data_IF_411558560251
#
_entry.id   IF_411558560251
#
_cell.length_a   1.000
_cell.length_b   1.000
_cell.length_c   1.000
_cell.angle_alpha   90.00
_cell.angle_beta   90.00
_cell.angle_gamma   90.00
#
_symmetry.space_group_name_H-M   'P 1'
#
loop_
_entity.id
_entity.type
_entity.pdbx_description
1 polymer ?
#
# COMPACT_ATOMS: atom_id res chain seq x y z
N UNK A 1 -24.12 -45.55 10.79
CA UNK A 1 -22.67 -45.05 10.51
C UNK A 1 -21.97 -44.87 11.76
N UNK A 2 -21.31 -46.28 11.90
CA UNK A 2 -20.57 -46.31 13.26
C UNK A 2 -19.55 -45.41 13.27
N UNK A 3 -19.28 -44.31 14.36
CA UNK A 3 -18.17 -43.32 14.33
C UNK A 3 -17.45 -44.64 15.09
N UNK A 4 -16.11 -44.92 14.68
CA UNK A 4 -15.28 -45.93 14.88
C UNK A 4 -14.00 -45.04 16.17
N UNK A 5 -14.35 -45.33 17.10
CA UNK A 5 -13.57 -44.99 18.36
C UNK A 5 -12.76 -45.01 18.29
N UNK A 6 -11.65 -45.76 17.81
CA UNK A 6 -10.43 -45.97 17.53
C UNK A 6 -9.42 -44.70 16.50
N UNK A 7 -10.18 -43.92 15.94
CA UNK A 7 -10.43 -43.17 15.25
C UNK A 7 -9.96 -41.33 16.13
N UNK A 8 -11.27 -40.97 17.43
CA UNK A 8 -11.16 -40.00 18.28
C UNK A 8 -9.88 -40.41 19.06
N UNK A 9 -9.19 -41.30 19.52
CA UNK A 9 -8.62 -41.42 19.84
C UNK A 9 -7.12 -41.42 19.86
N UNK A 10 -6.85 -41.88 18.79
CA UNK A 10 -5.92 -41.45 17.83
C UNK A 10 -5.68 -39.86 17.33
N UNK A 11 -6.51 -39.06 17.54
CA UNK A 11 -6.85 -37.82 16.73
C UNK A 11 -6.24 -37.29 18.42
N UNK A 12 -6.80 -37.23 19.29
CA UNK A 12 -6.92 -36.98 20.58
C UNK A 12 -5.08 -37.15 21.52
N UNK A 13 -4.41 -38.18 21.05
CA UNK A 13 -2.95 -38.62 21.06
C UNK A 13 -2.42 -37.76 19.99
N UNK A 14 -2.47 -37.56 18.87
CA UNK A 14 -1.53 -36.47 17.91
C UNK A 14 -1.68 -35.10 18.59
N UNK A 15 -3.17 -34.86 18.93
CA UNK A 15 -3.64 -33.26 19.68
C UNK A 15 -2.75 -32.94 20.77
N UNK A 16 -2.44 -34.16 21.88
CA UNK A 16 -1.56 -33.74 22.72
C UNK A 16 -0.16 -33.65 22.66
N UNK A 17 0.39 -34.44 21.87
CA UNK A 17 1.85 -34.06 21.23
C UNK A 17 2.47 -33.15 20.11
N UNK A 18 1.26 -32.83 19.78
CA UNK A 18 1.24 -31.04 19.13
C UNK A 18 0.89 -30.16 20.13
N UNK A 19 0.35 -30.08 21.11
CA UNK A 19 -0.03 -29.03 22.00
C UNK A 19 1.81 -29.40 22.96
N UNK A 20 2.58 -30.26 22.86
CA UNK A 20 3.62 -30.29 23.77
C UNK A 20 5.04 -29.86 22.82
N UNK A 21 4.84 -30.20 21.64
CA UNK A 21 5.68 -30.02 20.44
C UNK A 21 5.37 -27.86 20.47
N UNK A 22 4.21 -27.72 20.09
CA UNK A 22 4.10 -25.94 20.02
C UNK A 22 4.30 -25.76 21.44
N UNK A 23 3.82 -26.10 22.35
CA UNK A 23 4.54 -25.51 24.40
C UNK A 23 6.30 -25.52 23.87
N UNK A 24 7.08 -26.62 23.28
CA UNK A 24 8.13 -26.71 23.07
C UNK A 24 8.63 -25.24 22.15
N UNK A 25 8.21 -25.19 21.64
CA UNK A 25 8.55 -23.90 20.54
C UNK A 25 8.41 -22.60 20.71
N UNK A 26 7.18 -22.76 21.65
CA UNK A 26 6.71 -21.13 22.14
C UNK A 26 7.75 -21.10 23.33
N UNK A 27 8.19 -22.05 24.08
CA UNK A 27 9.34 -21.97 25.44
C UNK A 27 10.65 -21.34 24.36
N UNK A 28 11.09 -21.99 23.28
CA UNK A 28 12.31 -22.13 22.63
C UNK A 28 12.31 -20.47 21.74
N UNK A 29 11.37 -19.98 21.67
CA UNK A 29 10.77 -18.08 20.79
C UNK A 29 11.18 -17.78 21.84
N UNK A 30 10.56 -18.17 23.02
CA UNK A 30 10.38 -16.64 24.77
C UNK A 30 12.06 -16.78 24.91
N UNK A 31 12.83 -17.76 24.68
CA UNK A 31 14.39 -18.05 25.10
C UNK A 31 15.08 -17.53 24.19
N UNK A 32 15.76 -16.61 24.50
CA UNK A 32 16.60 -15.73 23.55
C UNK A 32 18.08 -16.03 23.78
N UNK A 33 18.28 -16.70 22.72
CA UNK A 33 20.23 -17.44 22.61
C UNK A 33 20.53 -16.56 21.72
N UNK A 34 21.22 -15.37 22.24
CA UNK A 34 22.63 -14.67 21.06
C UNK A 34 23.57 -15.47 20.83
N UNK A 35 23.98 -16.37 21.08
CA UNK A 35 24.77 -17.81 20.68
C UNK A 35 24.33 -17.85 19.61
N UNK A 36 22.72 -18.68 19.36
CA UNK A 36 22.61 -19.03 17.70
C UNK A 36 22.15 -18.07 17.30
N UNK A 37 21.61 -16.78 17.14
CA UNK A 37 21.89 -15.24 16.64
C UNK A 37 23.11 -15.48 15.93
N UNK A 38 24.22 -14.99 16.89
CA UNK A 38 25.62 -14.85 16.10
C UNK A 38 26.45 -16.02 15.29
N UNK A 39 25.74 -17.21 15.78
CA UNK A 39 25.66 -18.40 14.69
C UNK A 39 25.40 -18.33 13.44
N UNK A 40 24.29 -18.26 13.55
CA UNK A 40 23.42 -17.96 12.26
C UNK A 40 24.00 -17.11 11.24
N UNK A 41 24.26 -15.59 11.93
CA UNK A 41 24.90 -14.87 10.88
C UNK A 41 26.20 -15.12 10.34
N UNK A 42 26.62 -16.42 10.87
CA UNK A 42 28.61 -16.77 10.13
C UNK A 42 27.91 -16.93 8.67
N UNK A 43 29.13 -16.62 8.20
CA UNK A 43 28.96 -17.48 6.79
C UNK A 43 29.42 -18.89 6.61
N UNK A 44 28.53 -19.42 6.14
CA UNK A 44 28.58 -20.81 5.65
C UNK A 44 29.28 -21.43 3.87
N UNK A 45 29.81 -21.77 3.32
CA UNK A 45 30.37 -22.48 2.18
C UNK A 45 28.62 -23.14 1.23
N UNK A 46 28.59 -23.34 1.97
CA UNK A 46 26.63 -24.00 1.25
C UNK A 46 25.63 -22.72 1.60
N UNK A 47 25.54 -22.19 2.66
CA UNK A 47 24.43 -21.07 2.73
C UNK A 47 25.11 -19.61 2.64
N UNK A 48 25.63 -19.09 1.71
CA UNK A 48 26.27 -17.07 1.55
C UNK A 48 25.00 -16.70 2.11
N UNK A 49 25.65 -15.35 2.95
CA UNK A 49 25.26 -14.01 3.62
C UNK A 49 24.38 -13.56 2.06
N UNK A 50 24.80 -13.51 0.79
CA UNK A 50 24.35 -12.67 -0.54
C UNK A 50 24.29 -13.68 -1.35
N UNK A 51 23.31 -13.78 -2.15
CA UNK A 51 23.39 -14.47 -3.99
C UNK A 51 22.89 -13.15 -4.91
N UNK A 52 23.25 -13.29 -6.03
CA UNK A 52 23.22 -12.39 -7.53
C UNK A 52 21.18 -12.58 -7.28
N UNK A 53 20.70 -14.06 -6.89
CA UNK A 53 19.07 -13.66 -6.89
C UNK A 53 18.52 -12.87 -6.22
N UNK A 54 19.50 -12.74 -4.69
CA UNK A 54 18.83 -11.62 -3.76
C UNK A 54 18.34 -10.10 -4.53
N UNK A 55 19.15 -9.31 -5.46
CA UNK A 55 18.95 -8.28 -5.69
C UNK A 55 17.78 -8.01 -6.28
N UNK A 56 17.88 -9.07 -7.26
CA UNK A 56 16.22 -9.66 -7.83
C UNK A 56 14.90 -9.64 -7.31
N UNK A 57 15.29 -10.36 -5.71
CA UNK A 57 14.53 -10.40 -4.76
C UNK A 57 13.73 -8.69 -4.52
N UNK A 58 14.86 -8.43 -4.07
CA UNK A 58 15.23 -7.12 -3.33
C UNK A 58 14.49 -5.84 -4.22
N UNK A 59 14.82 -6.09 -5.55
CA UNK A 59 14.25 -4.77 -6.41
C UNK A 59 12.31 -5.30 -6.59
N UNK A 60 12.27 -6.52 -6.70
CA UNK A 60 11.07 -7.18 -6.54
C UNK A 60 9.79 -5.91 -5.56
N UNK A 61 10.47 -6.98 -4.34
CA UNK A 61 9.90 -6.51 -2.87
C UNK A 61 9.68 -5.11 -2.49
N UNK A 62 10.79 -4.39 -3.02
CA UNK A 62 10.79 -2.84 -2.48
C UNK A 62 9.79 -2.01 -3.91
N UNK A 63 9.52 -2.76 -5.24
CA UNK A 63 8.53 -2.19 -5.71
C UNK A 63 7.29 -2.41 -5.63
N UNK A 64 7.08 -3.62 -5.11
CA UNK A 64 5.80 -4.63 -4.83
C UNK A 64 5.28 -3.31 -3.30
N UNK A 65 6.54 -2.69 -2.54
CA UNK A 65 6.19 -2.52 -1.46
C UNK A 65 5.56 -0.58 -1.38
N UNK A 66 6.53 -0.40 -2.19
CA UNK A 66 6.40 1.36 -3.00
C UNK A 66 5.08 1.18 -3.33
N UNK A 67 4.74 0.55 -4.32
CA UNK A 67 3.57 0.69 -5.17
C UNK A 67 1.92 0.81 -4.47
N UNK A 68 2.54 -0.45 -3.46
CA UNK A 68 1.31 -0.34 -2.34
C UNK A 68 0.84 0.62 -1.16
N UNK A 69 2.25 0.74 -0.65
CA UNK A 69 2.83 2.17 0.16
C UNK A 69 1.61 3.48 -0.58
N UNK A 70 2.07 3.46 -1.49
CA UNK A 70 1.67 5.11 -2.21
C UNK A 70 0.25 4.49 -2.44
N UNK A 71 -0.61 3.53 -2.88
CA UNK A 71 -1.93 3.37 -2.88
C UNK A 71 -2.73 3.55 -1.69
N UNK A 72 -1.97 3.15 -0.45
CA UNK A 72 -2.26 3.04 0.65
C UNK A 72 -2.42 4.60 1.29
N UNK A 73 -1.35 5.45 1.10
CA UNK A 73 -1.03 7.00 1.27
C UNK A 73 -2.21 7.84 0.74
N UNK A 74 -2.43 7.61 -0.60
CA UNK A 74 -3.47 8.32 -1.35
C UNK A 74 -5.01 7.55 -0.93
N UNK A 75 -5.13 6.86 -0.48
CA UNK A 75 -6.30 6.15 -0.01
C UNK A 75 -6.36 7.26 1.27
N UNK A 76 -5.50 7.16 2.57
CA UNK A 76 -5.24 7.45 3.79
C UNK A 76 -5.63 9.09 3.93
N UNK A 77 -5.05 10.01 2.51
CA UNK A 77 -4.58 11.27 2.94
C UNK A 77 -6.08 12.30 3.37
N UNK A 78 -7.46 11.92 2.01
CA UNK A 78 -8.55 12.58 2.52
C UNK A 78 -8.96 12.31 3.83
N UNK A 79 -9.04 11.34 4.72
CA UNK A 79 -9.53 10.56 5.78
C UNK A 79 -8.46 11.52 6.61
N UNK A 80 -7.17 10.89 7.04
CA UNK A 80 -6.73 10.74 8.22
C UNK A 80 -5.77 12.40 8.00
N UNK A 81 -5.36 12.95 6.61
CA UNK A 81 -4.54 14.07 6.58
C UNK A 81 -2.89 13.62 6.68
N UNK A 82 -1.90 14.59 6.17
CA UNK A 82 -0.59 14.24 5.59
C UNK A 82 0.06 14.25 7.09
N UNK A 83 -0.10 15.09 7.94
CA UNK A 83 0.31 15.25 9.01
C UNK A 83 0.36 13.84 10.17
N UNK A 84 -0.52 13.03 10.01
CA UNK A 84 -1.14 11.81 10.93
C UNK A 84 -0.04 10.84 9.35
N UNK A 85 -0.60 10.82 8.20
CA UNK A 85 0.43 9.76 7.46
C UNK A 85 1.83 9.63 7.04
N UNK A 86 2.30 10.82 6.96
CA UNK A 86 3.88 10.72 7.04
C UNK A 86 4.42 10.94 7.88
N UNK A 87 3.95 11.78 9.83
CA UNK A 87 4.69 11.41 10.53
C UNK A 87 4.51 10.52 11.34
N UNK A 88 3.25 9.58 11.99
CA UNK A 88 3.26 8.41 12.39
C UNK A 88 3.44 6.95 11.53
N UNK A 89 2.46 6.92 10.33
CA UNK A 89 2.21 6.10 9.88
C UNK A 89 3.00 5.73 8.67
N UNK A 90 3.44 6.12 8.29
CA UNK A 90 4.62 5.63 7.36
C UNK A 90 6.33 5.49 7.98
N UNK A 91 6.21 5.99 9.04
CA UNK A 91 7.71 5.69 9.63
C UNK A 91 7.66 4.68 10.42
N UNK A 92 6.34 4.20 10.82
CA UNK A 92 5.86 3.25 11.40
C UNK A 92 6.11 1.88 10.46
N UNK A 93 5.63 2.03 9.61
CA UNK A 93 5.23 1.05 8.23
C UNK A 93 7.00 0.65 7.62
N UNK A 94 7.84 1.65 7.69
CA UNK A 94 9.08 1.34 7.27
C UNK A 94 9.88 0.79 8.43
N UNK A 95 9.56 0.68 9.84
CA UNK A 95 10.09 -0.05 10.60
C UNK A 95 10.12 -1.07 10.95
N UNK A 96 8.26 -1.63 10.65
CA UNK A 96 7.85 -2.90 10.79
C UNK A 96 8.77 -3.53 9.70
N UNK A 97 8.40 -3.16 8.54
CA UNK A 97 9.38 -4.01 7.39
C UNK A 97 10.78 -4.08 7.79
N UNK A 98 11.50 -3.56 8.47
CA UNK A 98 12.91 -3.64 8.80
C UNK A 98 12.81 -4.49 9.77
N UNK A 99 12.42 -4.37 10.70
CA UNK A 99 12.01 -5.51 11.92
C UNK A 99 11.71 -6.78 11.31
N UNK A 100 10.58 -7.18 10.50
CA UNK A 100 9.77 -8.33 10.26
C UNK A 100 11.20 -8.80 9.15
N UNK A 101 11.66 -8.31 7.81
CA UNK A 101 12.49 -8.70 7.29
C UNK A 101 13.82 -9.48 7.65
N UNK A 102 14.66 -8.60 8.79
CA UNK A 102 15.55 -9.23 9.47
C UNK A 102 14.96 -10.12 10.51
N UNK A 103 13.95 -10.41 10.82
CA UNK A 103 13.18 -11.73 11.89
C UNK A 103 13.26 -12.39 10.74
N UNK A 104 13.16 -12.63 9.51
CA UNK A 104 12.19 -13.39 8.56
C UNK A 104 13.80 -14.43 7.88
N UNK A 105 15.12 -13.42 7.57
CA UNK A 105 16.13 -13.49 7.65
C UNK A 105 16.60 -14.63 8.20
N UNK A 106 16.94 -14.10 9.77
CA UNK A 106 17.02 -15.33 11.00
C UNK A 106 16.54 -16.16 11.05
N UNK A 107 15.46 -16.61 10.65
CA UNK A 107 14.31 -17.61 10.79
C UNK A 107 15.09 -18.68 9.17
N UNK A 108 15.04 -17.93 8.37
CA UNK A 108 15.70 -18.46 7.05
C UNK A 108 16.82 -19.15 7.50
N UNK A 109 17.49 -18.57 8.10
CA UNK A 109 19.52 -19.00 8.67
C UNK A 109 19.04 -20.42 9.32
N UNK A 110 18.21 -19.81 10.26
CA UNK A 110 18.41 -21.00 11.68
C UNK A 110 17.70 -22.31 11.02
N UNK A 111 16.84 -21.93 9.99
CA UNK A 111 16.74 -23.17 8.95
C UNK A 111 17.14 -24.04 7.97
N UNK A 112 18.55 -22.87 7.45
CA UNK A 112 18.68 -23.29 6.74
C UNK A 112 20.69 -24.42 7.72
N UNK A 113 20.85 -24.27 8.53
CA UNK A 113 21.57 -24.55 9.54
C UNK A 113 20.78 -25.75 10.30
N UNK A 114 19.85 -25.77 10.74
CA UNK A 114 19.50 -27.44 11.08
C UNK A 114 19.38 -28.24 10.14
N UNK A 115 18.81 -27.62 9.14
CA UNK A 115 18.79 -28.84 8.30
C UNK A 115 19.63 -29.09 6.98
N UNK A 116 20.93 -28.36 7.34
CA UNK A 116 22.15 -28.02 6.48
C UNK A 116 21.71 -28.29 5.40
N UNK A 117 20.83 -27.20 4.67
CA UNK A 117 20.65 -27.16 3.23
C UNK A 117 21.16 -25.32 2.72
N UNK A 118 21.35 -25.50 1.50
CA UNK A 118 21.34 -24.25 0.82
C UNK A 118 20.76 -23.68 -0.08
N UNK A 119 19.43 -24.26 -0.14
CA UNK A 119 18.39 -23.71 -0.82
C UNK A 119 17.31 -23.49 -0.04
N UNK A 120 17.05 -22.30 1.18
CA UNK A 120 16.29 -22.35 1.90
C UNK A 120 16.20 -20.46 1.23
N UNK A 121 14.89 -19.68 1.05
CA UNK A 121 14.69 -18.72 0.47
C UNK A 121 14.29 -17.93 2.05
N UNK A 122 14.48 -16.84 2.35
CA UNK A 122 13.73 -16.04 3.46
C UNK A 122 12.63 -15.73 2.70
N UNK A 123 11.64 -15.68 3.74
CA UNK A 123 9.77 -15.18 3.09
C UNK A 123 10.10 -13.76 3.08
N UNK A 124 10.12 -12.64 1.94
CA UNK A 124 9.37 -11.83 2.33
C UNK A 124 8.47 -10.54 2.77
N UNK A 125 9.08 -9.88 4.10
CA UNK A 125 8.41 -9.12 4.60
C UNK A 125 7.46 -8.07 3.89
N UNK A 126 6.14 -7.28 3.82
CA UNK A 126 5.53 -6.51 3.15
C UNK A 126 4.36 -6.22 3.80
N UNK A 127 3.94 -5.02 2.94
CA UNK A 127 2.23 -5.18 3.54
C UNK A 127 1.97 -5.98 3.04
N UNK A 128 0.35 -5.94 3.51
CA UNK A 128 -0.63 -7.28 3.28
C UNK A 128 -1.70 -5.97 2.91
N UNK A 129 -1.99 -6.01 1.64
CA UNK A 129 -2.56 -4.90 0.36
C UNK A 129 -4.00 -5.13 1.03
N UNK A 130 -4.42 -6.32 0.45
CA UNK A 130 -5.96 -6.36 0.81
C UNK A 130 -6.59 -6.40 2.65
N UNK A 131 -5.84 -6.44 3.70
CA UNK A 131 -5.72 -6.28 4.80
C UNK A 131 -5.82 -4.82 5.23
N UNK A 132 -4.81 -3.92 4.43
CA UNK A 132 -4.67 -2.76 4.73
C UNK A 132 -6.14 -2.17 4.40
N UNK A 133 -6.43 -2.33 2.61
CA UNK A 133 -7.84 -1.74 2.28
C UNK A 133 -9.11 -2.15 2.85
N UNK A 134 -9.04 -3.36 3.73
CA UNK A 134 -10.16 -3.41 4.58
C UNK A 134 -10.12 -2.57 5.81
N UNK A 135 -8.75 -2.32 6.22
CA UNK A 135 -8.61 -0.86 7.46
C UNK A 135 -9.03 0.00 7.35
N UNK A 136 -8.55 0.42 5.63
CA UNK A 136 -9.15 1.91 5.45
C UNK A 136 -10.47 1.96 5.18
N UNK A 137 -11.21 1.08 4.81
CA UNK A 137 -12.55 1.30 4.25
C UNK A 137 -13.55 0.74 4.94
N UNK A 138 -13.25 -0.20 6.07
CA UNK A 138 -14.13 -0.98 6.99
C UNK A 138 -14.25 -0.35 8.35
N UNK A 139 -12.85 0.13 8.86
CA UNK A 139 -12.54 0.77 10.42
C UNK A 139 -12.29 2.04 9.98
N UNK A 140 -11.29 2.70 9.06
CA UNK A 140 -11.10 4.11 9.33
C UNK A 140 -11.83 4.52 8.91
N UNK A 141 -12.17 5.08 7.40
CA UNK A 141 -13.32 5.66 6.63
C UNK A 141 -14.88 5.43 7.56
N UNK A 142 -15.34 4.90 8.32
CA UNK A 142 -16.95 4.79 9.09
C UNK A 142 -16.47 5.54 10.41
N UNK A 143 -15.60 4.85 10.63
CA UNK A 143 -15.34 5.86 12.04
C UNK A 143 -15.18 7.66 11.86
N UNK A 144 -14.25 7.50 10.75
CA UNK A 144 -13.88 9.29 10.55
C UNK A 144 -15.20 9.74 9.94
N UNK A 145 -16.37 9.40 9.50
CA UNK A 145 -17.40 9.77 8.67
C UNK A 145 -18.11 9.87 9.84
N UNK A 146 -18.59 9.11 10.61
CA UNK A 146 -19.38 8.91 11.57
C UNK A 146 -19.11 9.78 12.54
N UNK A 147 -17.48 10.53 12.96
CA UNK A 147 -17.55 10.88 14.24
C UNK A 147 -17.79 12.58 13.59
N UNK A 148 -17.68 12.74 12.17
CA UNK A 148 -17.45 14.23 11.51
C UNK A 148 -19.13 15.22 11.86
N UNK A 149 -19.93 14.40 12.16
CA UNK A 149 -21.16 14.96 12.11
C UNK A 149 -21.78 16.09 13.55
N UNK A 150 -20.19 15.07 14.28
CA UNK A 150 -20.79 15.75 15.77
C UNK A 150 -19.32 16.29 16.51
N UNK A 151 -18.19 16.44 15.90
CA UNK A 151 -16.85 16.83 16.20
C UNK A 151 -16.10 17.34 15.53
N UNK A 152 -15.12 17.84 15.90
CA UNK A 152 -13.90 18.80 14.72
C UNK A 152 -12.96 18.00 14.34
N UNK A 153 -13.28 18.21 13.17
CA UNK A 153 -12.26 17.21 12.12
C UNK A 153 -10.59 16.50 12.83
N UNK A 154 -10.09 17.81 13.16
CA UNK A 154 -8.74 16.80 13.48
C UNK A 154 -9.02 15.98 14.86
N UNK A 155 -9.86 16.42 15.70
CA UNK A 155 -10.72 14.71 16.70
C UNK A 155 -11.19 13.88 16.09
N UNK A 156 -11.98 13.74 15.16
CA UNK A 156 -12.13 12.37 14.21
C UNK A 156 -11.03 11.61 13.98
N UNK A 157 -10.13 12.79 12.76
CA UNK A 157 -8.66 12.29 12.14
C UNK A 157 -7.89 11.42 13.80
N UNK A 158 -7.55 11.99 14.54
CA UNK A 158 -6.87 11.17 15.68
C UNK A 158 -7.83 10.11 16.31
N UNK A 159 -9.07 10.26 16.39
CA UNK A 159 -10.32 8.87 16.85
C UNK A 159 -9.96 7.87 15.77
N UNK A 160 -10.51 8.50 14.80
CA UNK A 160 -10.15 6.99 13.24
C UNK A 160 -8.64 5.94 13.76
N UNK A 161 -7.89 7.16 13.95
CA UNK A 161 -6.32 6.43 13.99
C UNK A 161 -6.45 5.70 15.08
N UNK A 162 -6.83 5.82 16.38
CA UNK A 162 -6.52 5.44 17.57
C UNK A 162 -7.68 3.68 17.56
N UNK A 163 -8.40 4.06 16.82
CA UNK A 163 -9.64 2.91 16.52
C UNK A 163 -8.18 1.80 15.63
N UNK A 164 -8.04 2.42 14.51
CA UNK A 164 -7.17 1.44 13.56
C UNK A 164 -6.37 0.89 14.22
N UNK A 165 -4.99 1.55 15.33
CA UNK A 165 -4.40 0.78 16.05
C UNK A 165 -4.77 -0.16 17.09
N UNK A 166 -6.10 0.20 17.96
CA UNK A 166 -6.32 -0.73 18.55
C UNK A 166 -6.83 -2.34 17.64
N UNK A 167 -7.60 -1.90 16.83
CA UNK A 167 -7.99 -3.05 15.88
C UNK A 167 -6.94 -4.18 15.19
N UNK A 168 -5.89 -3.08 14.82
CA UNK A 168 -4.36 -4.06 14.60
C UNK A 168 -4.03 -4.51 15.58
N UNK A 169 -3.74 -4.27 16.65
CA UNK A 169 -3.99 -4.55 17.79
C UNK A 169 -4.21 -6.22 18.04
N UNK A 170 -5.45 -5.78 18.41
CA UNK A 170 -6.22 -6.68 18.59
C UNK A 170 -6.39 -8.12 17.35
N UNK A 171 -6.60 -7.46 16.43
CA UNK A 171 -6.15 -8.48 15.25
C UNK A 171 -5.15 -9.57 15.55
N UNK A 172 -4.00 -9.02 15.66
CA UNK A 172 -2.46 -9.73 16.33
C UNK A 172 -2.81 -10.40 17.53
N UNK A 173 -3.44 -10.37 18.06
CA UNK A 173 -3.41 -10.59 19.91
C UNK A 173 -4.48 -12.36 19.18
N UNK A 174 -5.77 -12.21 18.31
CA UNK A 174 -6.28 -12.77 17.66
C UNK A 174 -5.26 -13.89 16.40
N UNK A 175 -4.83 -13.60 16.15
CA UNK A 175 -4.14 -14.26 15.15
C UNK A 175 -2.88 -14.87 16.30
N UNK A 176 -2.41 -14.95 16.80
CA UNK A 176 -1.82 -15.33 18.22
C UNK A 176 -2.36 -16.83 18.87
N UNK A 177 -3.71 -16.06 19.46
CA UNK A 177 -4.69 -17.25 19.68
C UNK A 177 -4.67 -18.03 18.59
N UNK A 178 -5.04 -17.81 17.39
CA UNK A 178 -5.22 -19.31 16.41
C UNK A 178 -4.20 -19.84 15.67
N UNK A 179 -3.02 -19.29 15.74
CA UNK A 179 -1.91 -20.25 15.50
C UNK A 179 -1.44 -21.66 15.85
N UNK A 180 -2.17 -21.28 17.20
CA UNK A 180 -2.11 -22.82 18.19
C UNK A 180 -2.78 -23.82 17.40
N UNK A 181 -4.14 -23.42 16.45
CA UNK A 181 -4.85 -24.55 15.65
C UNK A 181 -4.20 -24.47 14.34
N UNK A 182 -2.92 -23.18 13.59
CA UNK A 182 -2.63 -23.26 12.45
C UNK A 182 -1.70 -24.80 11.85
N UNK A 183 -1.20 -25.66 12.72
CA UNK A 183 -0.94 -27.25 12.22
C UNK A 183 -2.11 -28.17 11.64
N UNK A 184 -2.83 -27.49 12.93
CA UNK A 184 -4.22 -28.77 12.74
C UNK A 184 -4.92 -28.38 11.96
N UNK A 185 -5.34 -26.94 11.42
CA UNK A 185 -5.46 -26.54 9.92
C UNK A 185 -4.61 -27.45 8.92
N UNK A 186 -3.54 -27.08 8.91
CA UNK A 186 -2.52 -27.12 8.13
C UNK A 186 -2.85 -28.99 7.53
N UNK A 187 -2.29 -30.01 8.52
CA UNK A 187 -2.77 -31.50 8.13
C UNK A 187 -4.48 -32.04 7.82
N UNK A 188 -5.33 -31.27 8.04
CA UNK A 188 -6.45 -31.25 8.33
C UNK A 188 -7.09 -31.27 6.59
N UNK A 189 -6.68 -29.54 6.21
CA UNK A 189 -7.06 -29.14 5.01
C UNK A 189 -6.05 -29.76 3.79
N UNK A 190 -6.71 -30.24 3.15
CA UNK A 190 -6.32 -30.57 1.42
C UNK A 190 -5.15 -29.57 0.64
N UNK A 191 -4.63 -29.44 0.59
CA UNK A 191 -3.91 -28.59 -0.26
C UNK A 191 -4.16 -27.65 -1.14
N UNK A 192 -5.19 -28.17 -2.34
CA UNK A 192 -5.93 -27.62 -3.42
C UNK A 192 -6.45 -26.34 -2.00
N UNK A 193 -7.23 -27.11 -1.35
CA UNK A 193 -7.91 -25.69 -0.63
C UNK A 193 -6.82 -24.67 0.04
N UNK A 194 -6.12 -24.93 0.29
CA UNK A 194 -5.21 -23.66 0.77
C UNK A 194 -4.65 -22.86 -0.31
N UNK A 195 -4.48 -23.30 -1.65
CA UNK A 195 -4.07 -22.97 -2.85
C UNK A 195 -5.12 -22.02 -3.36
N UNK A 196 -6.16 -22.58 -3.49
CA UNK A 196 -7.15 -22.13 -3.80
C UNK A 196 -8.02 -20.94 -3.32
N UNK A 197 -7.57 -20.65 -2.12
CA UNK A 197 -8.08 -19.31 -0.89
C UNK A 197 -6.82 -18.07 -1.43
N UNK A 198 -5.77 -18.48 -1.51
CA UNK A 198 -4.93 -17.58 -1.52
C UNK A 198 -4.58 -16.94 -2.69
N UNK A 199 -5.06 -18.26 -4.07
CA UNK A 199 -5.16 -17.71 -5.46
C UNK A 199 -6.47 -16.70 -5.81
N UNK A 200 -7.44 -17.39 -5.15
CA UNK A 200 -8.34 -16.19 -5.11
C UNK A 200 -8.56 -14.80 -4.79
N UNK A 201 -8.01 -14.79 -2.97
CA UNK A 201 -7.71 -13.64 -3.24
C UNK A 201 -6.70 -12.58 -3.49
N UNK A 202 -5.69 -13.42 -3.97
CA UNK A 202 -4.50 -12.87 -4.86
C UNK A 202 -5.19 -11.92 -6.29
N UNK A 203 -6.05 -12.93 -6.89
CA UNK A 203 -6.73 -13.05 -8.32
C UNK A 203 -7.86 -11.47 -8.00
N UNK A 204 -8.69 -11.65 -7.31
CA UNK A 204 -10.18 -10.71 -6.45
C UNK A 204 -9.68 -9.15 -6.10
N UNK A 205 -8.20 -9.08 -5.55
CA UNK A 205 -7.79 -7.93 -4.96
C UNK A 205 -6.71 -7.47 -5.80
N UNK A 206 -5.43 -8.53 -5.80
CA UNK A 206 -4.43 -7.61 -6.34
C UNK A 206 -4.53 -7.78 -8.45
N UNK A 207 -5.05 -8.81 -8.66
CA UNK A 207 -4.99 -8.99 -10.24
C UNK A 207 -5.69 -7.64 -10.44
N UNK A 208 -7.26 -7.77 -10.10
CA UNK A 208 -8.44 -7.10 -10.79
C UNK A 208 -8.09 -5.59 -10.65
N UNK A 209 -8.07 -5.33 -9.12
CA UNK A 209 -7.92 -3.82 -9.03
C UNK A 209 -6.81 -2.88 -9.40
N UNK A 210 -5.44 -3.48 -9.59
CA UNK A 210 -4.50 -3.34 -10.77
C UNK A 210 -4.80 -3.33 -11.95
N UNK A 211 -5.33 -4.10 -12.61
CA UNK A 211 -5.36 -3.83 -13.83
C UNK A 211 -6.56 -2.72 -14.25
N UNK A 212 -7.54 -2.39 -13.75
CA UNK A 212 -8.36 -1.27 -14.17
C UNK A 212 -7.47 -0.04 -14.67
N UNK A 213 -6.74 0.45 -13.92
CA UNK A 213 -5.54 1.45 -14.54
C UNK A 213 -4.87 0.80 -15.63
N UNK A 214 -4.24 -0.33 -15.65
CA UNK A 214 -3.96 -0.82 -17.10
C UNK A 214 -4.56 -0.84 -18.56
N UNK A 215 -5.58 -1.14 -17.78
CA UNK A 215 -6.50 -1.18 -18.91
C UNK A 215 -7.09 0.31 -20.05
N UNK A 216 -6.99 1.05 -18.95
CA UNK A 216 -7.23 2.79 -19.19
C UNK A 216 -6.21 3.30 -19.80
N UNK A 217 -4.47 2.85 -19.94
CA UNK A 217 -3.52 3.10 -20.21
C UNK A 217 -3.04 1.74 -20.82
N UNK A 218 -3.17 1.42 -22.11
CA UNK A 218 -2.77 -0.19 -22.12
C UNK A 218 -1.30 0.06 -22.44
N UNK A 219 -0.80 0.82 -23.58
CA UNK A 219 0.60 0.76 -24.19
C UNK A 219 1.35 1.04 -23.10
N UNK A 220 1.23 1.65 -22.17
CA UNK A 220 1.85 2.04 -21.36
C UNK A 220 1.83 0.55 -19.96
N UNK A 221 0.76 -0.16 -19.93
CA UNK A 221 0.83 -0.94 -18.97
C UNK A 221 1.66 -2.43 -19.55
N UNK A 222 0.97 -2.67 -21.40
CA UNK A 222 1.36 -3.48 -21.61
C UNK A 222 2.68 -4.12 -21.65
N UNK A 223 3.67 -3.05 -21.91
CA UNK A 223 4.99 -3.27 -22.07
C UNK A 223 5.52 -3.67 -20.85
N UNK A 224 5.65 -2.99 -19.85
CA UNK A 224 6.36 -3.95 -18.55
C UNK A 224 5.76 -5.02 -17.95
N UNK A 225 4.28 -5.19 -18.86
CA UNK A 225 4.09 -6.65 -18.23
C UNK A 225 4.35 -7.75 -18.62
N UNK A 226 4.50 -7.11 -20.02
CA UNK A 226 5.26 -8.02 -21.09
C UNK A 226 6.54 -8.30 -20.82
N UNK A 227 7.54 -7.54 -20.58
CA UNK A 227 8.74 -7.52 -19.94
C UNK A 227 8.65 -8.54 -18.32
N UNK A 228 7.98 -8.58 -18.05
CA UNK A 228 7.79 -9.28 -16.46
C UNK A 228 7.61 -10.81 -16.72
N UNK A 229 6.21 -11.41 -17.96
CA UNK A 229 6.09 -12.34 -18.23
C UNK A 229 7.30 -12.73 -18.94
N UNK A 230 8.14 -12.71 -19.62
CA UNK A 230 9.26 -12.89 -20.47
C UNK A 230 10.30 -13.14 -19.74
N UNK A 231 10.70 -12.55 -18.30
CA UNK A 231 11.53 -11.78 -17.79
C UNK A 231 11.31 -13.81 -16.76
N UNK A 232 9.76 -13.52 -16.10
CA UNK A 232 10.10 -14.53 -15.13
C UNK A 232 9.22 -15.77 -15.74
N UNK A 233 8.80 -15.80 -16.86
CA UNK A 233 8.07 -17.53 -16.94
C UNK A 233 8.48 -17.64 -18.69
N UNK A 234 9.22 -16.70 -19.43
CA UNK A 234 9.94 -16.67 -20.57
C UNK A 234 11.21 -17.13 -20.34
N UNK A 235 11.64 -17.20 -19.30
CA UNK A 235 13.32 -17.17 -19.44
C UNK A 235 14.25 -16.58 -20.05
N UNK A 236 13.62 -14.89 -20.10
CA UNK A 236 14.59 -13.94 -20.98
C UNK A 236 14.85 -13.33 -19.85
N UNK A 237 16.35 -12.97 -20.19
CA UNK A 237 17.50 -12.28 -18.87
C UNK A 237 17.96 -10.76 -19.77
N UNK A 238 17.81 -10.16 -18.91
CA UNK A 238 18.03 -9.11 -19.24
C UNK A 238 19.73 -8.52 -18.84
N UNK A 239 20.97 -9.66 -18.79
CA UNK A 239 21.82 -9.31 -18.57
C UNK A 239 22.35 -9.32 -16.77
N UNK A 240 22.61 -8.34 -16.51
CA UNK A 240 22.59 -8.32 -14.90
C UNK A 240 21.69 -7.80 -13.85
N UNK A 241 20.74 -6.95 -15.09
CA UNK A 241 19.25 -6.22 -14.18
C UNK A 241 18.67 -7.33 -13.75
N UNK A 242 17.70 -6.95 -12.50
CA UNK A 242 16.74 -7.92 -12.41
C UNK A 242 15.24 -6.98 -13.19
N UNK A 243 14.47 -7.99 -13.22
CA UNK A 243 13.58 -8.28 -14.51
C UNK A 243 12.71 -6.89 -14.32
N UNK A 244 11.97 -6.78 -12.67
CA UNK A 244 11.25 -5.80 -12.32
C UNK A 244 12.27 -4.41 -12.68
N UNK A 245 13.59 -4.36 -12.57
CA UNK A 245 13.84 -2.62 -12.39
C UNK A 245 13.75 -2.50 -14.05
N UNK A 246 14.09 -3.59 -14.87
CA UNK A 246 13.68 -3.15 -16.61
C UNK A 246 12.32 -3.09 -16.87
N UNK A 247 11.27 -3.86 -16.15
CA UNK A 247 9.69 -3.42 -16.54
C UNK A 247 9.47 -2.04 -16.12
N UNK A 248 10.33 -1.99 -14.60
CA UNK A 248 9.87 -0.22 -14.39
C UNK A 248 10.06 1.03 -15.15
N UNK A 249 11.60 0.50 -15.51
CA UNK A 249 12.35 1.48 -16.33
C UNK A 249 11.79 2.27 -17.72
N UNK A 250 11.36 0.64 -18.30
CA UNK A 250 10.51 0.82 -19.74
C UNK A 250 9.19 1.19 -19.28
N UNK A 251 8.25 1.20 -18.22
CA UNK A 251 7.32 1.88 -17.80
C UNK A 251 6.92 2.91 -17.20
N UNK A 252 8.14 3.59 -16.39
CA UNK A 252 8.30 5.01 -16.77
C UNK A 252 9.18 5.99 -17.67
N UNK A 253 9.43 5.58 -18.69
CA UNK A 253 9.99 6.04 -19.85
C UNK A 253 9.02 6.46 -20.74
N UNK A 254 7.96 5.03 -20.81
CA UNK A 254 6.77 5.19 -21.72
C UNK A 254 5.42 6.41 -21.11
N UNK A 255 5.09 6.18 -19.90
CA UNK A 255 4.33 7.16 -19.15
C UNK A 255 4.48 8.57 -19.97
N UNK A 256 5.74 8.86 -19.35
CA UNK A 256 6.70 10.36 -20.12
C UNK A 256 6.41 10.44 -21.28
N UNK A 257 6.79 9.47 -21.93
CA UNK A 257 7.01 9.87 -23.30
C UNK A 257 5.24 9.85 -24.15
N UNK A 258 4.74 9.58 -23.42
CA UNK A 258 2.94 9.55 -23.92
C UNK A 258 2.60 10.74 -23.03
N UNK A 259 3.07 11.13 -22.78
CA UNK A 259 2.31 12.21 -21.55
C UNK A 259 1.16 11.95 -20.73
N UNK A 260 1.30 10.61 -20.49
CA UNK A 260 0.03 10.62 -19.69
C UNK A 260 0.13 10.42 -18.31
N UNK A 261 0.49 11.28 -18.25
CA UNK A 261 1.15 11.61 -16.65
C UNK A 261 0.70 12.76 -16.38
N UNK A 262 0.42 13.60 -16.84
CA UNK A 262 -1.20 14.20 -17.38
C UNK A 262 -2.22 13.84 -17.56
N UNK A 263 -2.89 12.98 -16.77
CA UNK A 263 -4.42 12.30 -16.44
C UNK A 263 -5.23 13.06 -17.34
N UNK A 264 -6.09 12.25 -18.73
CA UNK A 264 -6.64 13.10 -19.32
C UNK A 264 -8.17 12.73 -18.39
N UNK A 265 -8.20 12.64 -17.08
CA UNK A 265 -9.06 12.79 -15.80
C UNK A 265 -8.65 14.09 -15.09
N UNK A 266 -7.89 14.47 -15.10
CA UNK A 266 -7.55 15.68 -14.98
C UNK A 266 -7.80 16.70 -15.83
N UNK A 267 -7.48 16.50 -16.77
CA UNK A 267 -7.66 17.69 -17.97
C UNK A 267 -9.44 17.16 -17.95
N UNK A 268 -10.17 16.15 -18.32
CA UNK A 268 -11.15 16.37 -17.92
C UNK A 268 -12.17 16.91 -17.32
N UNK A 269 -11.71 16.89 -15.92
CA UNK A 269 -12.08 17.52 -14.46
C UNK A 269 -11.81 18.96 -14.51
N UNK A 270 -10.61 19.28 -14.82
CA UNK A 270 -10.39 20.56 -15.56
C UNK A 270 -11.67 21.55 -16.01
N UNK A 271 -11.73 21.10 -17.10
CA UNK A 271 -12.71 21.15 -18.73
C UNK A 271 -14.24 21.32 -18.11
N UNK A 272 -14.53 20.16 -17.20
CA UNK A 272 -15.60 20.08 -16.40
C UNK A 272 -15.63 21.76 -15.22
N UNK A 273 -15.10 21.86 -14.64
CA UNK A 273 -14.89 22.92 -13.61
C UNK A 273 -15.04 24.24 -14.78
N UNK A 274 -13.87 24.11 -15.69
CA UNK A 274 -14.20 25.20 -16.21
C UNK A 274 -15.45 26.09 -16.82
N UNK A 275 -16.34 24.89 -17.59
CA UNK A 275 -17.62 24.69 -17.73
C UNK A 275 -18.85 25.09 -16.48
N UNK A 276 -18.51 24.66 -15.47
CA UNK A 276 -19.24 24.90 -14.05
C UNK A 276 -19.04 26.84 -13.61
N UNK A 277 -17.86 27.08 -14.34
CA UNK A 277 -17.91 28.53 -13.42
C UNK A 277 -18.01 29.25 -14.33
N UNK A 278 -17.79 29.26 -15.62
CA UNK A 278 -17.75 29.78 -17.18
C UNK A 278 -19.91 29.68 -17.28
N UNK A 279 -20.08 31.11 -17.47
CA UNK A 279 -21.39 31.83 -18.01
C UNK A 279 -21.52 31.23 -19.84
N UNK A 280 -20.89 30.94 -20.22
CA UNK A 280 -20.58 30.36 -21.51
C UNK A 280 -20.05 31.41 -22.59
N UNK A 281 -19.02 32.31 -22.19
CA UNK A 281 -18.36 32.57 -22.93
C UNK A 281 -16.43 32.02 -22.64
N UNK A 282 -16.28 31.18 -22.81
CA UNK A 282 -15.14 30.85 -22.54
C UNK A 282 -14.09 31.60 -21.69
N UNK A 283 -14.13 31.92 -20.97
CA UNK A 283 -13.29 33.30 -20.08
C UNK A 283 -13.84 33.33 -18.78
N UNK A 284 -13.06 33.11 -17.69
CA UNK A 284 -13.76 33.49 -16.66
C UNK A 284 -13.17 35.02 -15.74
N UNK A 285 -13.86 35.80 -15.39
CA UNK A 285 -13.82 36.67 -14.76
C UNK A 285 -13.67 36.85 -13.07
N UNK A 286 -13.07 37.66 -12.52
CA UNK A 286 -13.29 37.46 -10.82
C UNK A 286 -14.25 37.19 -10.23
N UNK A 287 -15.59 37.81 -10.83
CA UNK A 287 -16.94 37.89 -10.42
C UNK A 287 -17.55 36.25 -10.70
N UNK A 288 -17.12 35.53 -11.80
CA UNK A 288 -17.74 34.07 -12.14
C UNK A 288 -17.22 33.55 -11.03
N UNK A 289 -15.52 33.87 -11.08
CA UNK A 289 -15.10 32.97 -9.69
C UNK A 289 -15.06 32.94 -8.65
N UNK A 290 -15.55 34.51 -8.43
CA UNK A 290 -16.34 34.63 -6.51
C UNK A 290 -17.42 34.11 -6.66
N UNK A 291 -18.65 33.78 -7.70
CA UNK A 291 -19.46 33.18 -7.43
C UNK A 291 -19.60 31.84 -7.35
N UNK A 292 -18.94 31.17 -8.07
CA UNK A 292 -18.60 29.93 -8.27
C UNK A 292 -18.09 28.81 -6.99
N UNK A 293 -17.09 29.69 -6.73
CA UNK A 293 -16.37 29.41 -5.52
C UNK A 293 -17.36 29.24 -4.02
N UNK A 294 -17.85 30.77 -3.98
CA UNK A 294 -18.65 30.46 -2.87
C UNK A 294 -19.96 29.72 -2.79
N UNK A 295 -20.66 29.39 -4.42
CA UNK A 295 -21.43 28.03 -4.53
C UNK A 295 -21.07 26.78 -4.57
N UNK A 296 -19.98 26.41 -5.02
CA UNK A 296 -19.88 25.19 -5.18
C UNK A 296 -18.81 24.70 -4.10
N UNK A 297 -17.29 25.64 -4.18
CA UNK A 297 -16.15 25.36 -2.88
C UNK A 297 -16.10 26.48 -2.02
N UNK A 298 -17.50 26.56 -0.82
CA UNK A 298 -17.49 27.54 -0.11
C UNK A 298 -15.93 27.98 0.69
N UNK A 299 -15.39 26.56 1.12
CA UNK A 299 -14.00 26.59 1.48
C UNK A 299 -12.65 27.56 1.64
N UNK A 300 -12.88 27.78 0.53
CA UNK A 300 -12.06 28.53 -0.51
C UNK A 300 -12.77 30.09 -0.48
N UNK A 301 -13.82 30.17 -0.25
CA UNK A 301 -14.64 31.64 0.16
C UNK A 301 -14.17 32.39 0.70
N UNK A 302 -14.04 31.55 1.83
CA UNK A 302 -13.79 32.73 3.79
C UNK A 302 -12.43 33.52 3.30
N UNK A 303 -11.05 33.14 2.54
CA UNK A 303 -10.26 33.88 2.13
C UNK A 303 -10.55 35.02 0.44
N UNK A 304 -11.31 36.19 0.67
CA UNK A 304 -11.71 36.37 -0.50
C UNK A 304 -10.05 37.26 -0.77
N UNK A 305 -8.91 37.67 0.24
CA UNK A 305 -7.56 38.13 -0.46
C UNK A 305 -6.85 37.19 -1.35
N UNK A 306 -6.52 35.80 -0.62
CA UNK A 306 -6.42 34.92 -1.27
C UNK A 306 -6.25 34.39 -2.71
N UNK A 307 -8.05 34.40 -3.09
CA UNK A 307 -8.79 34.38 -4.43
C UNK A 307 -8.16 35.57 -5.47
N UNK A 308 -8.28 36.83 -4.93
CA UNK A 308 -7.81 37.81 -5.76
C UNK A 308 -6.27 37.94 -5.64
N UNK A 309 -5.40 37.33 -4.88
CA UNK A 309 -3.87 37.21 -5.38
C UNK A 309 -3.58 36.15 -6.13
N UNK A 310 -3.90 34.61 -6.06
CA UNK A 310 -4.67 33.24 -7.05
C UNK A 310 -4.79 33.84 -8.58
N UNK A 311 -5.68 34.88 -8.27
CA UNK A 311 -6.48 35.29 -9.77
C UNK A 311 -5.16 35.92 -10.84
N UNK A 312 -4.48 37.28 -10.00
CA UNK A 312 -3.66 38.02 -10.52
C UNK A 312 -2.26 37.03 -10.75
N UNK A 313 -1.79 36.15 -10.18
CA UNK A 313 -0.87 35.63 -10.42
C UNK A 313 -0.78 34.58 -11.18
N UNK A 314 -2.03 33.79 -11.95
CA UNK A 314 -2.34 33.09 -12.64
C UNK A 314 -3.11 33.54 -14.17
N UNK A 315 -3.05 34.83 -14.18
CA UNK A 315 -3.25 35.98 -15.11
C UNK A 315 -2.09 36.39 -15.75
N UNK A 316 -1.78 35.83 -16.53
CA UNK A 316 -0.36 35.69 -17.09
C UNK A 316 -0.08 36.56 -18.21
N UNK A 317 -0.83 36.38 -19.07
CA UNK A 317 -0.89 36.92 -20.32
C UNK A 317 -1.83 38.88 -19.71
N UNK A 318 -2.24 39.03 -18.94
CA UNK A 318 -2.47 40.44 -18.51
C UNK A 318 -3.80 40.90 -19.05
N UNK A 319 -4.56 39.85 -19.35
CA UNK A 319 -6.47 39.95 -19.88
C UNK A 319 -7.16 40.42 -18.91
N UNK A 320 -7.06 40.47 -17.36
CA UNK A 320 -8.02 40.72 -16.69
C UNK A 320 -8.94 39.66 -16.29
N UNK A 321 -8.73 38.09 -16.81
CA UNK A 321 -9.82 36.99 -17.52
C UNK A 321 -8.84 36.46 -17.04
N UNK A 322 -9.01 34.66 -16.67
CA UNK A 322 -8.66 33.71 -16.87
C UNK A 322 -9.21 32.96 -18.02
N UNK A 323 -8.25 32.37 -19.01
CA UNK A 323 -8.58 31.41 -20.26
C UNK A 323 -8.42 30.00 -19.66
N UNK A 324 -9.19 28.70 -20.81
CA UNK A 324 -8.95 27.60 -20.35
C UNK A 324 -7.41 27.07 -19.68
N UNK A 325 -6.43 27.89 -20.64
CA UNK A 325 -5.19 27.12 -20.53
C UNK A 325 -4.23 28.01 -19.07
N UNK A 326 -5.00 29.16 -18.28
CA UNK A 326 -4.34 29.58 -16.97
C UNK A 326 -5.17 28.90 -15.78
N UNK A 327 -6.59 28.21 -16.25
CA UNK A 327 -6.87 28.19 -15.72
C UNK A 327 -7.02 26.95 -14.80
N UNK A 328 -6.19 25.75 -15.08
CA UNK A 328 -5.25 24.94 -14.03
C UNK A 328 -4.34 25.53 -13.48
N UNK A 329 -3.67 26.57 -13.27
CA UNK A 329 -2.56 27.35 -12.93
C UNK A 329 -3.02 28.01 -11.49
N UNK A 330 -4.33 28.68 -12.63
CA UNK A 330 -5.20 29.23 -11.06
C UNK A 330 -5.76 28.47 -10.30
N UNK A 331 -6.31 27.18 -10.04
CA UNK A 331 -6.60 26.39 -9.37
C UNK A 331 -5.18 26.23 -8.30
N UNK A 332 -4.19 25.58 -8.92
CA UNK A 332 -3.22 25.57 -7.97
C UNK A 332 -2.56 26.28 -7.05
N UNK A 333 -2.53 27.61 -7.78
CA UNK A 333 -2.48 28.57 -6.70
C UNK A 333 -3.60 29.25 -5.83
N UNK A 334 -4.65 29.37 -6.26
CA UNK A 334 -5.48 29.30 -5.16
C UNK A 334 -5.32 28.09 -3.78
N UNK A 335 -5.57 26.95 -4.53
CA UNK A 335 -4.76 26.07 -3.21
C UNK A 335 -3.85 26.35 -2.44
N UNK A 336 -2.65 26.70 -2.90
CA UNK A 336 -1.62 27.53 -2.09
C UNK A 336 -1.34 29.04 -1.38
N UNK A 337 -2.25 29.73 -2.08
CA UNK A 337 -2.60 31.03 -1.11
C UNK A 337 -3.42 31.02 -0.24
N UNK A 338 -4.61 29.89 -0.12
CA UNK A 338 -5.30 29.75 0.94
C UNK A 338 -4.72 28.85 2.46
N UNK A 339 -3.53 28.04 1.84
CA UNK A 339 -2.69 27.73 2.70
C UNK A 339 -1.76 28.46 3.15
N UNK A 340 -1.63 29.43 2.83
CA UNK A 340 -0.51 30.39 2.88
C UNK A 340 -1.34 30.92 4.02
N UNK A 341 -2.62 31.51 3.74
CA UNK A 341 -3.53 32.37 4.91
C UNK A 341 -3.55 31.35 5.90
N UNK A 342 -3.67 30.74 6.08
CA UNK A 342 -3.98 29.88 7.34
C UNK A 342 -2.37 30.12 8.17
N UNK A 343 -1.41 30.14 8.01
CA UNK A 343 -0.16 30.40 8.35
C UNK A 343 0.23 31.49 9.09
N UNK A 344 -0.69 32.69 8.06
CA UNK A 344 -0.15 34.09 8.48
C UNK A 344 -1.81 34.90 8.89
#
# INVERSE_FOLDING_TARGET
MSINKNSLLTNHKSFFDHYQNVKNEVKGLLTFHPKEWISAFRSNSKYPLFVRGDIDGFVSLFMNNISTLLAIILSLQPILGDKIVYSKILPGTGLAMLWGNFYYVYMARKLAFKEKRGNVCAMPYGICTPGAFAFIYVIISPTYYGCISTHDKAYCQELAWYVALASNFLTGVVLLLLCVFGEFIRKNTPSIALLSSISGIGYAILALNEYLPIAEAPMVGFIPFTIVMLGYFGGVTYGPLPVAFVALVAGTVLGWATSLNQSSIVHEAVHLLFRQFDNGNGILSLAEIDRAIVYWHPEFGTNRQAMIRAFKAADTNGTGFIEFKEFRRFLDLLYYYNQLSDLF
#
